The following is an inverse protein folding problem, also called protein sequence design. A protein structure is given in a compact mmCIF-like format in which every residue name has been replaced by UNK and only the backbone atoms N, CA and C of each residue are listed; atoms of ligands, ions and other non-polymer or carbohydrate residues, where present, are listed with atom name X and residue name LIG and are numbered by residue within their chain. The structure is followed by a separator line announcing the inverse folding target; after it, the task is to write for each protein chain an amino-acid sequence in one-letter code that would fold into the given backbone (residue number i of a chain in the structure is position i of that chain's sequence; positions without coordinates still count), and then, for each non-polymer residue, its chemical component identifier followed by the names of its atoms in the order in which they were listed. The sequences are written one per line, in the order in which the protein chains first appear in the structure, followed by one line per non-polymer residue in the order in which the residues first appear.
data_IF_883242085009
#
_entry.id   IF_883242085009
#
_cell.length_a   1.000
_cell.length_b   1.000
_cell.length_c   1.000
_cell.angle_alpha   90.00
_cell.angle_beta   90.00
_cell.angle_gamma   90.00
#
_symmetry.space_group_name_H-M   'P 1'
#
loop_
_entity.id
_entity.type
_entity.pdbx_description
1 polymer ?
#
# COMPACT_ATOMS: atom_id res chain seq x y z
N UNK A 1 45.80 -15.95 10.62
CA UNK A 1 44.59 -14.76 10.88
C UNK A 1 43.28 -15.39 9.98
N UNK A 2 42.58 -15.78 10.23
CA UNK A 2 40.76 -16.34 9.86
C UNK A 2 39.89 -15.23 9.10
N UNK A 3 40.34 -14.82 7.86
CA UNK A 3 39.86 -14.34 6.85
C UNK A 3 38.16 -14.42 6.94
N UNK A 4 37.52 -14.35 7.61
CA UNK A 4 35.83 -14.37 7.51
C UNK A 4 35.43 -13.44 6.49
N UNK A 5 35.56 -14.06 5.29
CA UNK A 5 34.49 -13.51 4.33
C UNK A 5 32.93 -14.13 4.52
N UNK A 6 32.36 -13.21 5.01
CA UNK A 6 30.85 -13.41 5.15
C UNK A 6 30.04 -13.69 3.92
N UNK A 7 29.43 -15.14 3.95
CA UNK A 7 29.04 -15.45 2.97
C UNK A 7 28.25 -14.29 2.09
N UNK A 8 28.12 -14.87 1.06
CA UNK A 8 27.55 -13.46 -0.03
C UNK A 8 25.98 -13.09 0.25
N UNK A 9 25.09 -14.21 0.66
CA UNK A 9 23.62 -14.23 1.10
C UNK A 9 23.77 -13.09 1.82
N UNK A 10 24.43 -13.29 3.44
CA UNK A 10 24.26 -12.47 4.32
C UNK A 10 24.24 -10.87 3.64
N UNK A 11 25.76 -10.40 2.58
CA UNK A 11 25.72 -9.27 2.43
C UNK A 11 24.45 -8.42 1.68
N UNK A 12 23.60 -9.64 0.56
CA UNK A 12 22.90 -8.69 0.23
C UNK A 12 21.43 -8.55 0.95
N UNK A 13 21.38 -9.67 1.98
CA UNK A 13 19.92 -9.89 3.12
C UNK A 13 20.40 -8.62 4.34
N UNK A 14 21.90 -8.01 3.94
CA UNK A 14 22.11 -6.71 4.77
C UNK A 14 21.76 -5.60 4.11
N UNK A 15 22.28 -5.35 2.60
CA UNK A 15 22.06 -4.12 1.85
C UNK A 15 20.63 -3.87 1.91
N UNK A 16 19.74 -5.09 1.32
CA UNK A 16 18.35 -4.78 1.20
C UNK A 16 17.43 -4.36 2.75
N UNK A 17 18.03 -4.76 3.87
CA UNK A 17 17.75 -4.14 4.91
C UNK A 17 17.93 -3.03 5.23
N UNK A 18 18.68 -2.43 5.03
CA UNK A 18 19.03 -1.57 5.15
C UNK A 18 18.33 -0.43 3.97
N UNK A 19 18.04 -0.68 3.09
CA UNK A 19 17.26 -0.31 1.93
C UNK A 19 15.80 -0.08 2.46
N UNK A 20 15.25 -0.93 2.71
CA UNK A 20 14.03 -0.84 3.42
C UNK A 20 13.58 0.29 4.41
N UNK A 21 14.70 0.15 5.84
CA UNK A 21 14.64 0.97 6.50
C UNK A 21 14.97 2.51 5.80
N UNK A 22 15.80 3.01 4.89
CA UNK A 22 15.79 4.09 4.09
C UNK A 22 14.60 4.51 3.64
N UNK A 23 13.76 3.29 2.97
CA UNK A 23 12.80 3.94 2.21
C UNK A 23 11.31 4.11 3.05
N UNK A 24 11.58 3.16 4.37
CA UNK A 24 10.30 3.36 5.27
C UNK A 24 10.92 5.38 5.96
N UNK A 25 11.77 5.43 6.45
CA UNK A 25 12.05 6.82 6.68
C UNK A 25 11.54 7.60 6.23
N UNK A 26 12.13 7.42 4.49
CA UNK A 26 11.72 8.34 3.56
C UNK A 26 10.18 8.52 3.54
N UNK A 27 9.66 7.59 3.54
CA UNK A 27 8.09 7.40 3.59
C UNK A 27 7.52 8.27 4.87
N UNK A 28 7.62 7.84 5.91
CA UNK A 28 7.72 8.78 7.15
C UNK A 28 7.87 9.89 7.11
N UNK A 29 9.13 11.29 6.21
CA UNK A 29 9.26 12.18 6.27
C UNK A 29 8.32 12.86 5.32
N UNK A 30 7.81 11.87 4.64
CA UNK A 30 6.66 12.97 3.45
C UNK A 30 5.16 13.25 4.33
N UNK A 31 5.54 12.30 5.63
CA UNK A 31 4.38 12.58 6.57
C UNK A 31 3.24 12.13 6.27
N UNK A 32 1.81 11.96 7.38
CA UNK A 32 0.93 11.21 7.33
C UNK A 32 -0.16 11.30 6.44
N UNK A 33 -0.32 12.68 5.75
CA UNK A 33 -1.23 12.72 5.19
C UNK A 33 -1.17 12.37 3.89
N UNK A 34 0.02 12.66 3.47
CA UNK A 34 0.66 12.01 1.54
C UNK A 34 0.67 10.47 2.09
N UNK A 35 0.87 9.81 3.09
CA UNK A 35 0.98 8.46 2.86
C UNK A 35 -0.79 8.05 3.34
N UNK A 36 -1.47 8.39 3.90
CA UNK A 36 -3.32 7.89 3.63
C UNK A 36 -3.48 8.55 2.09
N UNK A 37 -3.60 9.29 1.89
CA UNK A 37 -3.57 9.85 0.48
C UNK A 37 -3.33 8.51 -0.91
N UNK A 38 -2.02 8.63 -0.80
CA UNK A 38 -1.26 7.45 -2.03
C UNK A 38 -1.21 5.90 -1.56
N UNK A 39 -1.55 5.58 -0.17
CA UNK A 39 -1.25 4.35 0.14
C UNK A 39 -2.83 3.85 0.58
N UNK A 40 -3.33 4.45 1.26
CA UNK A 40 -4.45 4.76 2.06
C UNK A 40 -5.60 4.68 0.68
N UNK A 41 -5.79 5.68 0.44
CA UNK A 41 -7.07 5.96 -0.54
C UNK A 41 -6.55 5.32 -2.08
N UNK A 42 -5.25 5.91 -2.86
CA UNK A 42 -5.17 5.56 -4.11
C UNK A 42 -4.95 4.06 -4.25
N UNK A 43 -4.25 3.51 -3.86
CA UNK A 43 -3.33 2.49 -3.69
C UNK A 43 -4.25 1.08 -2.94
N UNK A 44 -4.80 1.17 -2.07
CA UNK A 44 -5.51 0.21 -1.13
C UNK A 44 -7.22 0.90 -1.84
N UNK A 45 -8.40 1.82 -1.24
CA UNK A 45 -9.21 1.88 -1.38
C UNK A 45 -10.02 2.13 -3.21
N UNK A 46 -9.15 2.63 -4.13
CA UNK A 46 -9.25 2.51 -5.48
C UNK A 46 -9.07 1.70 -5.84
N UNK A 47 -8.44 1.07 -5.81
CA UNK A 47 -7.38 -0.03 -6.64
C UNK A 47 -8.71 -1.31 -6.01
N UNK A 48 -9.22 -1.33 -4.91
CA UNK A 48 -10.52 -2.12 -3.89
C UNK A 48 -11.36 -2.12 -4.37
N UNK A 49 -11.86 -0.97 -4.99
CA UNK A 49 -12.93 -0.26 -5.34
C UNK A 49 -13.28 -0.51 -7.52
N UNK A 50 -12.18 -0.78 -7.78
CA UNK A 50 -12.11 -1.09 -9.12
C UNK A 50 -12.06 -2.37 -9.15
N UNK A 51 -11.41 -3.26 -8.19
CA UNK A 51 -11.65 -4.86 -8.43
C UNK A 51 -12.73 -5.27 -7.75
N UNK A 52 -13.54 -5.23 -6.66
CA UNK A 52 -14.92 -5.17 -6.63
C UNK A 52 -16.07 -4.91 -7.77
N UNK A 53 -16.07 -3.58 -8.39
CA UNK A 53 -16.50 -3.66 -9.70
C UNK A 53 -16.65 -4.74 -10.41
N UNK A 54 -15.53 -5.00 -10.78
CA UNK A 54 -15.14 -5.88 -11.65
C UNK A 54 -15.49 -7.06 -11.24
N UNK A 55 -15.30 -7.96 -10.50
CA UNK A 55 -15.63 -8.97 -9.64
C UNK A 55 -17.12 -9.28 -9.65
N UNK A 56 -17.93 -7.61 -9.52
CA UNK A 56 -19.78 -7.83 -9.29
C UNK A 56 -20.10 -7.95 -10.57
N UNK A 57 -19.35 -7.00 -11.46
CA UNK A 57 -20.00 -7.43 -13.09
C UNK A 57 -19.71 -8.46 -13.57
N UNK A 58 -18.86 -9.43 -13.14
CA UNK A 58 -18.50 -10.92 -13.09
C UNK A 58 -19.19 -11.94 -13.40
N UNK A 59 -19.64 -11.71 -11.47
CA UNK A 59 -20.33 -12.55 -11.08
C UNK A 59 -22.02 -12.59 -11.97
N UNK A 60 -22.43 -10.98 -11.75
CA UNK A 60 -23.91 -10.34 -12.10
C UNK A 60 -24.11 -11.01 -13.59
N UNK A 61 -23.10 -10.67 -14.58
CA UNK A 61 -23.56 -10.73 -15.32
C UNK A 61 -22.71 -11.51 -16.84
N UNK A 62 -21.49 -12.27 -15.88
CA UNK A 62 -20.66 -13.08 -17.03
C UNK A 62 -19.59 -12.39 -17.47
N UNK A 63 -18.34 -12.99 -17.83
CA UNK A 63 -17.18 -12.54 -18.27
C UNK A 63 -17.50 -11.58 -19.54
N UNK A 64 -17.39 -10.27 -19.20
CA UNK A 64 -17.49 -9.22 -20.45
C UNK A 64 -16.54 -8.06 -20.34
N UNK A 65 -15.78 -7.79 -21.40
CA UNK A 65 -14.68 -6.27 -20.79
C UNK A 65 -16.15 -5.27 -21.63
N UNK A 66 -17.07 -5.29 -22.35
CA UNK A 66 -17.99 -4.24 -22.56
C UNK A 66 -19.04 -4.05 -21.39
N UNK A 67 -19.40 -5.11 -20.93
CA UNK A 67 -20.20 -5.09 -19.52
C UNK A 67 -19.36 -3.87 -18.38
N UNK A 68 -17.93 -4.33 -18.37
CA UNK A 68 -17.45 -4.04 -17.23
C UNK A 68 -16.85 -2.38 -17.52
N UNK A 69 -16.79 -2.06 -18.46
CA UNK A 69 -16.80 -0.53 -18.97
C UNK A 69 -17.73 -0.09 -18.85
N UNK A 70 -19.04 -0.27 -19.28
CA UNK A 70 -20.16 0.43 -19.05
C UNK A 70 -20.80 0.30 -17.54
N UNK A 71 -20.27 -0.44 -16.65
CA UNK A 71 -20.40 -0.84 -14.99
C UNK A 71 -19.51 0.71 -14.63
N UNK A 72 -18.27 1.04 -15.05
CA UNK A 72 -17.74 2.07 -14.28
C UNK A 72 -18.35 3.64 -14.76
N UNK A 73 -19.45 3.40 -16.20
CA UNK A 73 -20.09 4.69 -16.40
C UNK A 73 -21.08 4.63 -15.22
N UNK A 74 -21.73 3.86 -14.47
CA UNK A 74 -22.55 3.69 -13.82
C UNK A 74 -22.44 4.86 -12.65
N UNK A 75 -23.05 5.65 -12.17
CA UNK A 75 -23.42 6.28 -11.09
C UNK A 75 -23.06 5.60 -9.70
N UNK A 76 -23.90 4.66 -9.48
CA UNK A 76 -23.60 3.59 -8.02
C UNK A 76 -22.46 3.12 -8.12
N UNK A 77 -21.99 3.21 -9.05
CA UNK A 77 -20.41 2.38 -9.26
C UNK A 77 -19.19 3.73 -8.45
N UNK A 78 -19.50 4.58 -8.95
CA UNK A 78 -19.16 6.02 -8.29
C UNK A 78 -19.14 5.85 -6.18
N UNK A 79 -20.03 5.87 -6.29
CA UNK A 79 -20.25 5.46 -4.77
C UNK A 79 -19.67 4.11 -4.05
N UNK A 80 -19.84 3.40 -4.77
CA UNK A 80 -18.49 1.93 -4.13
C UNK A 80 -16.65 2.90 -4.48
N UNK A 81 -16.55 3.43 -5.42
CA UNK A 81 -15.36 4.17 -5.04
C UNK A 81 -15.19 4.55 -4.10
N UNK A 82 -15.89 5.88 -3.86
CA UNK A 82 -15.90 6.91 -2.83
C UNK A 82 -16.01 5.49 -1.54
N UNK A 83 -17.24 5.08 -1.52
CA UNK A 83 -17.05 4.63 0.20
C UNK A 83 -15.61 3.68 0.34
N UNK A 84 -15.53 2.96 -0.93
CA UNK A 84 -13.84 1.89 -0.65
C UNK A 84 -12.18 3.46 -0.67
N UNK A 85 -12.89 4.63 -1.29
CA UNK A 85 -11.78 5.46 -1.18
C UNK A 85 -11.98 6.29 0.68
N UNK A 86 -13.32 6.31 0.98
CA UNK A 86 -13.06 6.81 2.23
C UNK A 86 -12.74 5.55 3.25
N UNK A 87 -13.69 4.25 3.24
CA UNK A 87 -12.38 3.13 3.78
C UNK A 87 -11.14 2.98 3.54
N UNK A 88 -10.32 3.29 2.60
CA UNK A 88 -8.81 3.65 2.21
C UNK A 88 -8.21 4.86 3.14
N UNK A 89 -8.78 5.96 4.09
CA UNK A 89 -8.44 6.78 4.77
C UNK A 89 -8.50 6.11 6.36
N UNK A 90 -9.49 5.60 6.44
CA UNK A 90 -9.43 5.03 7.20
C UNK A 90 -8.36 3.74 7.88
N UNK A 91 -8.09 2.66 6.76
CA UNK A 91 -6.80 1.65 6.43
C UNK A 91 -5.79 2.53 6.86
N UNK A 92 -5.65 3.73 5.82
CA UNK A 92 -4.42 4.47 5.77
C UNK A 92 -3.98 4.80 6.96
N UNK A 93 -4.90 5.55 7.88
CA UNK A 93 -4.69 6.18 9.30
C UNK A 93 -4.28 4.82 10.31
N UNK A 94 -5.21 3.73 10.05
CA UNK A 94 -4.90 2.75 10.80
C UNK A 94 -3.03 2.08 10.54
N UNK A 95 -2.91 1.81 9.32
CA UNK A 95 -1.28 1.44 8.98
C UNK A 95 -0.33 2.87 9.18
N UNK A 96 -0.82 3.79 9.23
CA UNK A 96 0.44 4.99 9.60
C UNK A 96 0.84 4.22 10.84
N UNK A 97 -0.29 4.28 12.03
CA UNK A 97 0.29 3.99 13.37
C UNK A 97 1.64 3.30 13.48
N UNK A 98 1.35 1.87 12.29
CA UNK A 98 2.60 1.03 12.46
C UNK A 98 3.82 1.48 11.72
N UNK A 99 3.61 2.04 10.89
CA UNK A 99 4.86 2.86 10.23
C UNK A 99 5.49 3.82 11.02
N UNK A 100 4.55 4.66 11.63
CA UNK A 100 5.33 5.75 12.50
C UNK A 100 5.97 4.91 14.06
N UNK A 101 5.64 3.59 14.15
CA UNK A 101 5.94 2.41 15.44
C UNK A 101 7.66 2.07 14.93
N UNK A 102 7.21 2.12 13.58
CA UNK A 102 8.15 1.32 12.95
C UNK A 102 9.59 1.91 12.88
N UNK A 103 9.35 2.94 12.50
CA UNK A 103 10.42 4.48 12.33
C UNK A 103 11.00 4.86 13.07
N UNK A 104 10.15 5.05 14.44
CA UNK A 104 11.12 5.17 15.71
C UNK A 104 11.45 4.30 16.23
N UNK A 105 10.96 3.07 16.39
CA UNK A 105 12.35 1.80 16.40
C UNK A 105 13.62 2.21 15.79
N UNK A 106 13.51 2.21 14.66
CA UNK A 106 14.49 2.21 13.66
C UNK A 106 15.54 3.81 14.35
N UNK A 107 15.02 5.23 14.59
CA UNK A 107 15.34 6.23 14.83
C UNK A 107 16.27 5.77 16.43
N UNK A 108 15.38 5.19 17.41
CA UNK A 108 15.92 5.03 18.80
C UNK A 108 17.06 3.82 18.48
N UNK A 109 17.37 2.93 17.61
CA UNK A 109 18.47 1.79 17.53
C UNK A 109 19.89 2.73 16.68
N UNK A 110 19.78 4.05 16.39
CA UNK A 110 20.39 4.94 15.45
C UNK A 110 21.36 5.67 16.75
N UNK A 111 20.30 6.29 17.74
CA UNK A 111 21.36 7.61 18.69
C UNK A 111 22.16 5.79 19.76
#
# INVERSE_FOLDING_TARGET
MKNNKQPKNQRLQKNTAKDKHKTLIELYNKGKVHYIIKHGIVNWGISTGIIFIILTTIFQGGFSLRKIIEGFSNPNNLWVIGGFGLGGIVWGSLMWKWVEKEANKIQQKKK
#
